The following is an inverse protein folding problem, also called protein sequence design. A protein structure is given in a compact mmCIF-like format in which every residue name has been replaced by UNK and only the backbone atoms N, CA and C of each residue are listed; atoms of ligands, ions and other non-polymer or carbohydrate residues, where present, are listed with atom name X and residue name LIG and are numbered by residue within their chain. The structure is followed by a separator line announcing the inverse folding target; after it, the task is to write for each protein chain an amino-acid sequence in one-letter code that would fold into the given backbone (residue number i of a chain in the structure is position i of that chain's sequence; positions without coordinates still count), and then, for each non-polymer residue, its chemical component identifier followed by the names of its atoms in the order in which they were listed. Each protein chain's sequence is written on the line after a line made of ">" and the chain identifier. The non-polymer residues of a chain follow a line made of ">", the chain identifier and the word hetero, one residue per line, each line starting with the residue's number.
data_IF_991126691803
#
_entry.id   IF_991126691803
#
_cell.length_a   1.000
_cell.length_b   1.000
_cell.length_c   1.000
_cell.angle_alpha   90.00
_cell.angle_beta   90.00
_cell.angle_gamma   90.00
#
_symmetry.space_group_name_H-M   'P 1'
#
loop_
_entity.id
_entity.type
_entity.pdbx_description
1 polymer ?
#
# COMPACT_ATOMS: atom_id res chain seq x y z
N UNK A 1 1.13 15.63 -36.98
CA UNK A 1 0.82 13.87 -35.97
C UNK A 1 0.08 13.97 -35.19
N UNK A 2 -1.04 13.55 -35.03
CA UNK A 2 -1.99 13.72 -33.95
C UNK A 2 -1.85 13.32 -32.83
N UNK A 3 -1.92 14.09 -31.55
CA UNK A 3 -1.58 14.09 -30.09
C UNK A 3 -2.33 12.86 -29.91
N UNK A 4 -1.31 12.09 -28.81
CA UNK A 4 -1.41 10.90 -28.27
C UNK A 4 -2.72 11.47 -27.25
N UNK A 5 -3.95 10.53 -27.13
CA UNK A 5 -4.42 10.84 -25.87
C UNK A 5 -4.07 10.46 -24.37
N UNK A 6 -4.47 11.93 -23.52
CA UNK A 6 -3.73 11.52 -22.21
C UNK A 6 -4.27 10.34 -21.50
N UNK A 7 -4.27 9.11 -21.05
CA UNK A 7 -4.74 8.08 -20.76
C UNK A 7 -5.57 8.50 -19.27
N UNK A 8 -6.36 8.63 -19.66
CA UNK A 8 -7.77 9.33 -17.69
C UNK A 8 -7.14 8.48 -16.70
N UNK A 9 -6.75 9.14 -15.33
CA UNK A 9 -6.77 8.51 -14.29
C UNK A 9 -7.62 7.81 -14.09
N UNK A 10 -7.35 6.22 -14.07
CA UNK A 10 -8.07 5.23 -14.16
C UNK A 10 -8.45 5.29 -12.53
N UNK A 11 -10.33 5.86 -12.20
CA UNK A 11 -10.86 5.90 -11.25
C UNK A 11 -10.97 4.45 -10.96
N UNK A 12 -9.90 4.05 -9.78
CA UNK A 12 -10.36 2.31 -9.24
C UNK A 12 -11.54 2.51 -8.36
N UNK A 13 -12.16 1.90 -9.23
CA UNK A 13 -14.09 1.97 -8.77
C UNK A 13 -13.91 1.55 -7.44
N UNK A 14 -14.38 2.74 -6.43
CA UNK A 14 -14.94 1.89 -5.03
C UNK A 14 -15.97 0.62 -5.46
N UNK A 15 -14.97 -0.41 -5.45
CA UNK A 15 -15.95 -1.25 -5.24
C UNK A 15 -16.67 -1.37 -3.52
N UNK A 16 -17.68 -0.48 -3.79
CA UNK A 16 -18.16 -0.60 -2.25
C UNK A 16 -18.60 -2.23 -2.32
N UNK A 17 -17.92 -2.26 -1.13
CA UNK A 17 -19.40 -3.80 -0.62
C UNK A 17 -19.35 -3.98 0.68
N UNK A 18 -20.62 -3.78 1.42
CA UNK A 18 -21.20 -4.07 2.47
C UNK A 18 -20.84 -3.69 3.54
N UNK A 19 -21.66 -2.90 4.76
CA UNK A 19 -21.84 -3.28 5.82
C UNK A 19 -21.89 -4.47 6.43
N UNK A 20 -20.52 -4.45 6.82
CA UNK A 20 -20.33 -5.65 8.26
C UNK A 20 -18.65 -5.58 7.90
N UNK A 21 -17.89 -4.51 8.29
CA UNK A 21 -16.60 -4.84 8.72
C UNK A 21 -16.51 -5.88 9.41
N UNK A 22 -15.40 -6.95 9.22
CA UNK A 22 -14.89 -8.07 9.31
C UNK A 22 -14.19 -8.12 10.53
N UNK A 23 -14.43 -7.74 11.72
CA UNK A 23 -13.03 -7.05 12.15
C UNK A 23 -12.44 -8.15 12.40
N UNK A 24 -10.63 -7.74 11.86
CA UNK A 24 -9.66 -8.66 11.70
C UNK A 24 -8.88 -8.38 12.77
N UNK A 25 -8.72 -9.04 13.64
CA UNK A 25 -7.60 -8.12 14.62
C UNK A 25 -6.10 -8.73 14.28
N UNK A 26 -5.80 -9.35 13.38
CA UNK A 26 -4.55 -10.24 13.64
C UNK A 26 -4.06 -10.28 12.06
N UNK A 27 -3.15 -9.97 11.08
CA UNK A 27 -3.04 -9.66 9.94
C UNK A 27 -1.51 -10.08 9.72
N UNK A 28 -0.67 -9.90 8.76
CA UNK A 28 0.24 -9.76 7.51
C UNK A 28 0.63 -8.49 6.57
N UNK A 29 1.24 -7.71 7.68
CA UNK A 29 2.07 -6.70 6.38
C UNK A 29 2.75 -6.89 5.41
N UNK A 30 3.21 -6.93 3.90
CA UNK A 30 3.91 -6.97 3.11
C UNK A 30 4.30 -6.29 2.95
N UNK A 31 5.93 -5.91 2.78
CA UNK A 31 6.67 -4.71 2.31
C UNK A 31 7.22 -5.04 1.24
N UNK A 32 6.88 -5.00 -0.25
CA UNK A 32 7.39 -5.04 -1.73
C UNK A 32 9.03 -3.67 -1.59
N UNK A 33 10.01 -3.49 -1.04
CA UNK A 33 10.69 -2.66 -1.69
C UNK A 33 11.75 -3.01 -2.92
N UNK A 34 10.74 -2.35 -3.88
CA UNK A 34 12.07 -2.21 -5.48
C UNK A 34 12.81 -1.06 -5.17
N UNK A 35 13.50 -0.87 -6.09
CA UNK A 35 14.61 0.43 -6.60
C UNK A 35 13.63 1.59 -6.69
N UNK A 36 12.57 1.75 -7.58
CA UNK A 36 11.71 2.58 -8.09
C UNK A 36 10.65 2.60 -7.31
N UNK A 37 10.13 1.82 -6.90
CA UNK A 37 8.52 1.53 -6.24
C UNK A 37 8.64 0.95 -4.78
N UNK A 38 7.88 1.13 -3.85
CA UNK A 38 7.47 0.89 -2.50
C UNK A 38 5.90 0.10 -2.64
N UNK A 39 5.43 -1.21 -2.49
CA UNK A 39 4.47 -1.85 -2.52
C UNK A 39 3.88 -2.00 -1.60
N UNK A 40 3.14 -1.97 -0.40
CA UNK A 40 3.07 -2.38 1.51
C UNK A 40 1.00 -3.17 1.06
N UNK A 41 1.20 -3.89 1.24
CA UNK A 41 0.26 -5.12 0.83
C UNK A 41 0.04 -5.95 2.42
N UNK A 42 -1.22 -5.41 3.11
CA UNK A 42 -1.65 -6.21 4.40
C UNK A 42 -2.98 -7.18 3.86
N UNK A 43 -2.62 -8.33 4.46
CA UNK A 43 -3.78 -9.45 4.74
C UNK A 43 -3.95 -9.80 5.79
N UNK A 44 -5.22 -10.68 5.70
CA UNK A 44 -5.20 -11.43 7.29
C UNK A 44 -4.77 -12.68 7.26
N UNK A 45 -4.74 -13.30 8.20
CA UNK A 45 -3.56 -14.73 8.09
C UNK A 45 -4.10 -15.73 7.17
N UNK A 46 -5.18 -15.63 6.92
CA UNK A 46 -5.36 -16.64 5.63
C UNK A 46 -4.66 -16.07 3.95
N UNK A 47 -4.02 -15.02 4.24
CA UNK A 47 -3.56 -14.36 2.66
C UNK A 47 -4.55 -13.44 2.37
N UNK A 48 -6.02 -13.38 2.90
CA UNK A 48 -6.76 -12.99 1.89
C UNK A 48 -6.28 -11.13 2.14
N UNK A 49 -6.53 -10.20 1.09
CA UNK A 49 -5.78 -8.50 0.91
C UNK A 49 -6.85 -8.05 1.39
N UNK A 50 -6.73 -6.92 2.75
CA UNK A 50 -7.75 -6.31 3.02
C UNK A 50 -7.76 -4.92 2.97
N UNK A 51 -6.23 -4.83 2.55
CA UNK A 51 -5.49 -3.35 1.93
C UNK A 51 -4.16 -3.32 1.08
N UNK A 52 -4.33 -2.19 0.16
CA UNK A 52 -2.66 -2.04 -0.24
C UNK A 52 -2.75 -0.44 -0.62
N UNK A 53 -1.36 -0.19 -0.58
CA UNK A 53 -1.15 1.01 -1.47
C UNK A 53 0.19 0.67 -1.85
N UNK A 54 0.89 1.57 -2.29
CA UNK A 54 2.13 1.95 -3.16
C UNK A 54 2.50 3.24 -3.44
N UNK A 55 3.54 3.61 -3.29
CA UNK A 55 4.04 5.05 -4.09
C UNK A 55 3.63 5.33 -4.98
N UNK A 56 3.07 4.86 -6.13
CA UNK A 56 2.03 5.03 -7.82
C UNK A 56 1.33 5.61 -7.07
N UNK A 57 0.36 4.45 -6.42
CA UNK A 57 -0.91 5.03 -6.28
C UNK A 57 -1.10 6.42 -5.25
N UNK A 58 0.06 6.23 -4.35
CA UNK A 58 0.08 7.89 -3.82
C UNK A 58 0.34 9.12 -4.61
N UNK A 59 0.42 8.64 -5.92
CA UNK A 59 1.20 10.20 -6.85
C UNK A 59 2.21 10.42 -6.78
N UNK A 60 2.85 9.33 -6.34
CA UNK A 60 4.26 10.19 -6.83
C UNK A 60 4.93 8.95 -8.05
N UNK A 61 5.50 10.24 -8.85
CA UNK A 61 6.08 9.17 -10.33
C UNK A 61 7.26 9.51 -10.25
N UNK A 62 8.08 9.19 -11.40
CA UNK A 62 9.51 9.01 -12.12
C UNK A 62 9.97 8.46 -10.56
N UNK A 63 11.58 9.10 -10.78
CA UNK A 63 12.70 9.02 -9.14
C UNK A 63 12.04 9.27 -8.15
N UNK A 64 10.61 10.04 -7.72
CA UNK A 64 10.40 10.42 -6.57
C UNK A 64 9.34 9.35 -6.05
N UNK A 65 8.88 8.38 -6.71
CA UNK A 65 8.58 7.66 -6.68
C UNK A 65 9.14 5.84 -5.57
N UNK A 66 10.36 5.78 -5.53
CA UNK A 66 11.89 5.16 -5.23
C UNK A 66 12.21 5.49 -3.66
N UNK A 67 11.35 7.02 -3.53
CA UNK A 67 11.82 7.63 -2.20
C UNK A 67 10.99 7.24 -1.17
N UNK A 68 12.41 6.96 -0.06
CA UNK A 68 11.78 6.68 1.34
C UNK A 68 10.21 7.45 1.59
N UNK A 69 10.29 8.55 1.47
CA UNK A 69 8.76 9.41 1.58
C UNK A 69 7.49 8.74 0.72
N UNK A 70 7.76 8.38 -0.19
CA UNK A 70 6.67 7.91 -0.69
C UNK A 70 6.60 6.24 -0.35
N UNK A 71 7.81 5.77 0.15
CA UNK A 71 7.07 4.88 0.77
C UNK A 71 6.23 4.47 1.94
N UNK A 72 6.49 5.49 2.94
CA UNK A 72 6.27 5.86 4.43
C UNK A 72 4.94 6.42 4.08
N UNK A 73 4.53 7.55 2.83
CA UNK A 73 3.15 7.23 2.48
C UNK A 73 2.17 6.29 2.17
N UNK A 74 3.03 5.62 1.12
CA UNK A 74 2.37 4.11 1.28
C UNK A 74 1.88 3.60 2.14
N UNK A 75 2.93 3.07 3.09
CA UNK A 75 2.43 2.45 3.93
C UNK A 75 1.73 3.30 5.68
N UNK A 76 1.37 4.09 5.04
CA UNK A 76 0.18 4.89 6.54
C UNK A 76 -0.79 4.74 5.32
N UNK A 77 -0.94 5.19 4.14
CA UNK A 77 -2.30 4.77 3.13
C UNK A 77 -3.00 3.58 3.52
N UNK A 78 -2.17 2.11 3.48
CA UNK A 78 -2.54 1.20 3.41
C UNK A 78 -2.91 0.63 5.15
N UNK A 79 -2.26 1.31 5.98
CA UNK A 79 -2.56 0.66 7.32
C UNK A 79 -3.85 1.54 8.10
N UNK A 80 -3.96 2.98 7.63
CA UNK A 80 -5.43 3.48 7.72
C UNK A 80 -6.26 2.83 7.36
N UNK A 81 -6.66 2.68 6.52
CA UNK A 81 -7.78 1.06 6.28
C UNK A 81 -7.79 0.15 7.03
N UNK A 82 -6.81 -0.63 7.79
CA UNK A 82 -6.99 -1.71 8.41
C UNK A 82 -7.03 -1.45 9.84
N UNK A 83 -7.15 -0.16 10.48
CA UNK A 83 -6.48 0.05 11.68
C UNK A 83 -8.02 0.13 11.83
N UNK A 84 -9.11 1.21 10.67
CA UNK A 84 -10.43 1.13 10.66
C UNK A 84 -11.16 0.21 11.09
N UNK A 85 -10.45 -0.96 10.42
CA UNK A 85 -11.11 -2.11 10.72
C UNK A 85 -11.05 -3.01 11.73
N UNK A 86 -9.76 -2.68 12.91
CA UNK A 86 -9.64 -3.04 14.17
C UNK A 86 -8.50 -3.98 14.32
N UNK A 87 -7.92 -4.08 13.17
CA UNK A 87 -6.49 -4.98 13.53
C UNK A 87 -5.46 -3.90 14.17
N UNK A 88 -5.27 -5.25 15.29
CA UNK A 88 -3.99 -4.50 16.14
C UNK A 88 -2.84 -5.11 16.84
N UNK A 89 -2.76 -6.09 15.95
CA UNK A 89 -1.15 -7.17 15.87
C UNK A 89 -1.06 -7.64 14.37
N UNK A 90 0.14 -7.37 13.63
CA UNK A 90 0.29 -7.47 12.54
C UNK A 90 2.35 -8.21 12.49
N UNK A 91 2.24 -9.27 11.68
CA UNK A 91 3.66 -9.50 11.08
C UNK A 91 3.75 -8.61 10.33
N UNK A 92 5.71 -8.55 10.24
CA UNK A 92 5.66 -7.47 8.95
C UNK A 92 6.51 -8.70 7.69
N UNK A 93 6.56 -8.68 6.99
CA UNK A 93 7.28 -8.88 6.18
C UNK A 93 7.77 -8.48 5.05
N UNK A 94 9.70 -8.18 4.81
CA UNK A 94 9.56 -7.62 4.09
C UNK A 94 10.72 -8.22 2.81
N UNK A 95 10.55 -7.97 1.57
CA UNK A 95 11.16 -8.28 0.78
C UNK A 95 11.80 -7.00 -0.62
N UNK A 96 13.05 -7.43 -0.81
CA UNK A 96 13.76 -6.59 -1.90
C UNK A 96 14.68 -5.62 -1.21
N UNK A 97 15.84 -4.75 -1.86
CA UNK A 97 16.62 -4.05 -1.37
C UNK A 97 16.53 -2.96 -1.62
N UNK A 98 15.21 -1.75 -2.14
CA UNK A 98 14.56 -0.92 -2.47
C UNK A 98 14.98 0.07 -1.15
N UNK A 99 14.86 1.62 -1.37
CA UNK A 99 15.29 2.13 -0.27
C UNK A 99 14.09 2.87 0.55
N UNK A 100 13.26 2.13 0.10
CA UNK A 100 12.05 2.76 0.82
C UNK A 100 11.73 1.28 2.32
N UNK A 101 12.56 0.40 2.33
CA UNK A 101 12.74 -0.93 3.60
C UNK A 101 12.25 -0.02 4.81
N UNK A 102 13.38 0.84 5.14
CA UNK A 102 12.91 0.73 6.37
C UNK A 102 11.94 2.22 6.87
N UNK A 103 11.90 3.00 6.13
CA UNK A 103 10.87 4.27 5.90
C UNK A 103 9.83 3.76 5.87
N UNK A 104 9.27 2.39 5.34
CA UNK A 104 8.06 1.73 5.27
C UNK A 104 7.80 1.25 6.92
N UNK A 105 8.67 0.34 6.55
CA UNK A 105 8.30 -0.45 8.71
C UNK A 105 8.68 0.69 9.33
N UNK A 106 9.43 1.89 10.00
CA UNK A 106 8.81 3.10 10.73
C UNK A 106 8.01 3.68 10.58
N UNK A 107 7.15 3.45 9.64
CA UNK A 107 5.37 4.23 9.31
C UNK A 107 4.57 3.32 9.63
N UNK A 108 4.62 1.99 10.16
CA UNK A 108 3.69 0.74 10.44
C UNK A 108 4.00 0.64 12.16
#
# INVERSE_FOLDING_TARGET
>A
GKPIPKIGSRRNGRIGSRKNARKIPKGVIHVQASFNNTIVTITDVRGQVISWSSAGTCGFKGPKRGTPFAAQTAAVKAIRTVADQGMQRAAVMIKGPGLGRDAALRAI
#
